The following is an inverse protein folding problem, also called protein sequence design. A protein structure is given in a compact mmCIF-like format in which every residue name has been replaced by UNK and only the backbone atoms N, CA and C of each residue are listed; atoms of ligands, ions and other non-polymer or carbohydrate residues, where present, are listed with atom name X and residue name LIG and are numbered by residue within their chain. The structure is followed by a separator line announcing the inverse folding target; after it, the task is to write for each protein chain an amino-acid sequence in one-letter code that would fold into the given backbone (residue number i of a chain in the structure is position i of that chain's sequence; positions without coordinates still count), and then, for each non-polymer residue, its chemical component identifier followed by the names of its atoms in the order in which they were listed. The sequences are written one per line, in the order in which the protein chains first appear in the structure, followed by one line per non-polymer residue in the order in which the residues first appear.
data_IF_695612691031
#
_entry.id   IF_695612691031
#
_cell.length_a   1.000
_cell.length_b   1.000
_cell.length_c   1.000
_cell.angle_alpha   90.00
_cell.angle_beta   90.00
_cell.angle_gamma   90.00
#
_symmetry.space_group_name_H-M   'P 1'
#
loop_
_entity.id
_entity.type
_entity.pdbx_description
1 polymer ?
#
# COMPACT_ATOMS: atom_id res chain seq x y z
N UNK A 1 14.60 4.64 -26.42
CA UNK A 1 15.20 3.93 -25.48
C UNK A 1 16.14 3.44 -25.65
N UNK A 2 15.94 2.79 -27.35
CA UNK A 2 17.06 1.81 -27.96
C UNK A 2 18.81 2.33 -28.07
N UNK A 3 18.45 3.72 -27.91
CA UNK A 3 20.25 3.96 -27.79
C UNK A 3 20.16 4.37 -26.16
N UNK A 4 19.72 4.56 -25.47
CA UNK A 4 20.03 4.56 -23.65
C UNK A 4 19.89 3.18 -23.30
N UNK A 5 19.84 2.06 -24.31
CA UNK A 5 20.03 0.80 -23.76
C UNK A 5 21.22 0.27 -24.11
N UNK A 6 21.86 1.17 -25.23
CA UNK A 6 23.07 0.51 -25.61
C UNK A 6 24.48 1.52 -24.68
N UNK A 7 23.53 2.64 -24.15
CA UNK A 7 24.77 3.39 -23.45
C UNK A 7 24.85 2.57 -21.90
N UNK A 8 24.02 2.14 -21.40
CA UNK A 8 24.33 0.77 -20.40
C UNK A 8 25.15 -0.21 -20.84
N UNK A 9 25.88 -0.37 -22.09
CA UNK A 9 26.90 -1.33 -22.18
C UNK A 9 27.98 -0.66 -22.17
N UNK A 10 28.43 0.59 -22.27
CA UNK A 10 29.08 1.83 -21.88
C UNK A 10 30.30 0.89 -20.89
N UNK A 11 31.77 0.98 -21.26
CA UNK A 11 32.43 0.73 -20.40
C UNK A 11 32.56 1.44 -19.26
N UNK A 12 32.51 2.84 -19.69
CA UNK A 12 32.70 4.51 -18.71
C UNK A 12 31.40 3.93 -17.98
N UNK A 13 31.45 4.03 -16.10
CA UNK A 13 30.48 4.44 -15.86
C UNK A 13 29.75 5.55 -15.61
N UNK A 14 30.21 7.04 -16.13
CA UNK A 14 29.62 8.18 -16.78
C UNK A 14 28.74 7.91 -17.93
N UNK A 15 29.44 6.82 -18.49
CA UNK A 15 28.47 6.91 -19.45
C UNK A 15 26.94 6.49 -19.42
N UNK A 16 26.52 5.28 -18.26
CA UNK A 16 25.47 4.55 -17.86
C UNK A 16 25.19 5.13 -16.84
N UNK A 17 26.25 6.18 -16.10
CA UNK A 17 25.14 6.73 -15.08
C UNK A 17 24.48 8.44 -15.58
N UNK A 18 24.75 8.40 -16.66
CA UNK A 18 23.78 9.31 -17.59
C UNK A 18 22.57 8.83 -18.02
N UNK A 19 22.77 7.42 -18.81
CA UNK A 19 21.58 6.75 -19.40
C UNK A 19 20.40 6.69 -18.37
N UNK A 20 20.99 5.74 -17.39
CA UNK A 20 19.51 5.25 -16.37
C UNK A 20 18.99 6.80 -15.51
N UNK A 21 18.95 7.60 -15.00
CA UNK A 21 18.22 9.18 -15.24
C UNK A 21 16.90 9.07 -16.41
N UNK A 22 17.63 8.99 -17.67
CA UNK A 22 16.81 9.62 -18.99
C UNK A 22 15.66 7.62 -19.28
N UNK A 23 16.29 6.72 -18.72
CA UNK A 23 15.52 5.53 -18.69
C UNK A 23 14.39 5.48 -17.61
N UNK A 24 15.03 6.34 -16.37
CA UNK A 24 14.07 6.09 -15.11
C UNK A 24 12.90 6.95 -15.37
N UNK A 25 12.80 7.79 -16.11
CA UNK A 25 12.02 8.79 -16.90
C UNK A 25 11.00 8.62 -17.64
N UNK A 26 11.59 7.19 -18.65
CA UNK A 26 11.20 7.05 -19.75
C UNK A 26 10.04 5.85 -18.91
N UNK A 27 10.74 5.03 -18.00
CA UNK A 27 9.44 4.46 -17.04
C UNK A 27 8.32 5.11 -16.38
N UNK A 28 9.08 5.84 -15.62
CA UNK A 28 7.92 6.59 -14.77
C UNK A 28 6.64 7.65 -15.67
N UNK A 29 7.14 8.17 -16.67
CA UNK A 29 6.34 8.99 -17.56
C UNK A 29 5.39 8.26 -18.72
N UNK A 30 6.64 7.50 -19.45
CA UNK A 30 5.77 6.67 -20.37
C UNK A 30 5.39 5.12 -20.74
N UNK A 31 5.13 4.97 -18.94
CA UNK A 31 4.60 3.18 -19.26
C UNK A 31 5.24 2.17 -20.17
N UNK A 32 6.77 2.23 -20.25
CA UNK A 32 7.23 1.17 -21.60
C UNK A 32 7.17 -0.18 -21.82
N UNK A 33 6.30 -0.69 -21.64
CA UNK A 33 5.72 -2.26 -21.05
C UNK A 33 6.04 -3.22 -22.27
N UNK A 34 5.83 -1.90 -23.73
CA UNK A 34 6.05 -3.11 -24.63
C UNK A 34 7.89 -3.04 -25.38
N UNK A 35 8.25 -2.15 -24.92
CA UNK A 35 9.64 -1.89 -24.86
C UNK A 35 10.34 -2.68 -23.58
N UNK A 36 10.10 -2.81 -22.62
CA UNK A 36 10.58 -3.45 -20.87
C UNK A 36 10.49 -4.94 -21.27
N UNK A 37 9.23 -5.17 -21.61
CA UNK A 37 9.11 -6.48 -22.17
C UNK A 37 9.90 -7.72 -23.34
N UNK A 38 10.24 -6.53 -24.34
CA UNK A 38 10.99 -6.88 -25.43
C UNK A 38 12.27 -7.32 -24.88
N UNK A 39 12.83 -6.38 -24.17
CA UNK A 39 14.70 -5.81 -23.53
C UNK A 39 14.80 -6.53 -22.36
N UNK A 40 13.68 -7.15 -21.83
CA UNK A 40 13.74 -7.77 -20.31
C UNK A 40 15.19 -8.01 -19.76
N UNK A 41 15.35 -9.28 -20.00
CA UNK A 41 16.70 -9.64 -19.79
C UNK A 41 18.00 -8.69 -20.30
N UNK A 42 18.04 -8.00 -20.97
CA UNK A 42 19.01 -7.01 -21.60
C UNK A 42 19.00 -5.90 -20.46
N UNK A 43 17.64 -5.69 -20.48
CA UNK A 43 17.74 -4.87 -18.95
C UNK A 43 18.46 -4.74 -17.79
N UNK A 44 17.52 -6.27 -17.55
CA UNK A 44 17.75 -7.18 -15.76
C UNK A 44 19.56 -7.08 -15.54
N UNK A 45 20.02 -7.70 -16.73
CA UNK A 45 21.32 -7.70 -16.37
C UNK A 45 22.27 -6.85 -16.64
N UNK A 46 21.49 -5.44 -17.33
CA UNK A 46 22.46 -4.25 -17.55
C UNK A 46 22.16 -3.41 -15.93
N UNK A 47 21.05 -3.18 -15.48
CA UNK A 47 20.92 -2.72 -14.24
C UNK A 47 21.58 -3.40 -13.02
N UNK A 48 21.96 -4.96 -12.86
CA UNK A 48 22.56 -5.98 -12.29
C UNK A 48 23.66 -5.50 -12.23
N UNK A 49 24.40 -5.27 -13.67
CA UNK A 49 25.74 -5.15 -13.66
C UNK A 49 26.15 -3.63 -13.02
N UNK A 50 25.47 -2.52 -13.58
CA UNK A 50 25.55 -1.25 -13.07
C UNK A 50 25.22 -1.25 -11.33
N UNK A 51 24.78 -2.16 -10.72
CA UNK A 51 24.13 -1.87 -9.19
C UNK A 51 25.67 -3.10 -8.72
N UNK A 52 26.21 -3.84 -9.27
CA UNK A 52 27.34 -4.78 -8.91
C UNK A 52 28.72 -3.79 -8.80
N UNK A 53 28.98 -3.41 -9.89
CA UNK A 53 30.14 -2.35 -10.52
C UNK A 53 30.18 -1.02 -10.00
N UNK A 54 29.40 0.05 -9.97
CA UNK A 54 28.66 0.93 -10.40
C UNK A 54 29.14 1.76 -8.82
N UNK A 55 29.43 3.12 -9.19
CA UNK A 55 29.15 4.23 -7.91
C UNK A 55 28.17 4.29 -7.19
N UNK A 56 28.46 4.89 -6.02
CA UNK A 56 26.78 4.92 -4.71
C UNK A 56 25.77 5.59 -5.78
N UNK A 57 26.21 6.48 -6.57
CA UNK A 57 25.28 7.36 -7.82
C UNK A 57 24.91 6.23 -9.07
N UNK A 58 25.04 5.66 -9.25
CA UNK A 58 25.20 4.38 -9.92
C UNK A 58 24.06 3.26 -9.39
N UNK A 59 24.40 2.69 -8.39
CA UNK A 59 23.83 2.00 -7.80
C UNK A 59 22.04 2.08 -7.08
N UNK A 60 22.60 3.78 -6.83
CA UNK A 60 20.87 4.46 -6.13
C UNK A 60 19.99 4.07 -7.58
N UNK A 61 20.46 4.94 -8.58
CA UNK A 61 19.61 4.98 -9.88
C UNK A 61 19.47 3.32 -10.64
N UNK A 62 20.30 2.15 -10.65
CA UNK A 62 20.10 1.00 -11.16
C UNK A 62 18.81 0.19 -10.13
N UNK A 63 19.59 0.12 -8.62
CA UNK A 63 18.23 0.20 -8.00
C UNK A 63 16.88 0.37 -8.16
N UNK A 64 16.53 2.22 -7.87
CA UNK A 64 15.28 2.32 -8.69
C UNK A 64 15.00 2.02 -10.06
N UNK A 65 15.76 1.82 -11.30
CA UNK A 65 15.20 1.45 -12.15
C UNK A 65 15.01 0.03 -12.29
N UNK A 66 15.67 -1.13 -11.42
CA UNK A 66 15.28 -2.33 -11.23
C UNK A 66 13.26 -2.35 -10.91
N UNK A 67 13.16 -1.39 -9.82
CA UNK A 67 12.09 -1.60 -9.46
C UNK A 67 10.97 -1.38 -10.25
N UNK A 68 11.13 0.45 -10.61
CA UNK A 68 10.75 0.37 -11.86
C UNK A 68 10.32 -0.65 -13.11
N UNK A 69 10.90 -1.32 -13.30
CA UNK A 69 11.59 -2.43 -14.19
C UNK A 69 10.10 -3.84 -13.97
N UNK A 70 10.63 -3.94 -12.55
CA UNK A 70 9.46 -5.10 -11.56
C UNK A 70 8.20 -4.35 -11.81
N UNK A 71 7.36 -2.73 -11.63
CA UNK A 71 6.21 -2.74 -11.72
C UNK A 71 5.93 -2.49 -13.48
N UNK A 72 6.60 -2.12 -14.12
CA UNK A 72 6.41 -2.09 -15.37
C UNK A 72 6.14 -3.32 -15.98
N UNK A 73 6.68 -4.39 -15.92
CA UNK A 73 6.67 -5.78 -15.99
C UNK A 73 5.35 -6.06 -15.41
N UNK A 74 4.74 -6.23 -14.48
CA UNK A 74 4.07 -7.04 -13.83
C UNK A 74 4.29 -8.35 -12.97
N UNK A 75 3.83 -8.80 -12.39
CA UNK A 75 3.50 -10.66 -11.95
C UNK A 75 4.05 -11.32 -13.16
N UNK A 76 4.67 -11.98 -12.69
CA UNK A 76 4.99 -13.54 -13.49
C UNK A 76 6.15 -13.99 -13.87
N UNK A 77 6.99 -14.64 -14.29
CA UNK A 77 8.51 -15.52 -14.32
C UNK A 77 9.51 -14.25 -14.32
N UNK A 78 9.23 -13.15 -15.51
CA UNK A 78 10.49 -12.19 -15.13
C UNK A 78 10.27 -11.42 -14.17
N UNK A 79 9.43 -10.95 -13.66
CA UNK A 79 9.70 -10.78 -11.92
C UNK A 79 9.91 -11.38 -10.97
N UNK A 80 9.79 -12.32 -11.01
CA UNK A 80 10.62 -13.22 -10.17
C UNK A 80 11.83 -13.43 -10.43
N UNK A 81 12.62 -14.13 -11.84
CA UNK A 81 14.01 -14.08 -12.02
C UNK A 81 14.45 -12.33 -11.70
N UNK A 82 13.82 -11.15 -12.17
CA UNK A 82 14.43 -10.12 -11.18
C UNK A 82 14.45 -10.01 -9.91
N UNK A 83 13.16 -10.47 -9.02
CA UNK A 83 14.03 -10.49 -7.75
C UNK A 83 14.65 -11.59 -7.15
N UNK A 84 14.76 -12.80 -7.65
CA UNK A 84 15.86 -13.88 -7.39
C UNK A 84 17.17 -13.15 -7.89
N UNK A 85 17.34 -12.80 -8.99
CA UNK A 85 18.81 -12.11 -9.53
C UNK A 85 18.97 -11.26 -8.50
N UNK A 86 18.05 -10.15 -8.19
CA UNK A 86 18.57 -8.66 -7.15
C UNK A 86 18.32 -8.85 -5.98
N UNK A 87 18.23 -9.68 -5.11
CA UNK A 87 18.26 -10.08 -3.34
C UNK A 87 19.90 -10.02 -3.77
N UNK A 88 20.61 -11.11 -3.83
CA UNK A 88 21.93 -11.03 -3.01
C UNK A 88 22.49 -9.77 -3.28
N UNK A 89 22.44 -9.10 -3.85
CA UNK A 89 22.95 -7.64 -4.02
C UNK A 89 22.30 -6.58 -3.32
N UNK A 90 20.92 -6.61 -2.95
CA UNK A 90 20.02 -5.58 -2.21
C UNK A 90 20.82 -6.27 -0.75
N UNK A 91 20.42 -7.72 -0.19
CA UNK A 91 21.14 -8.11 0.98
C UNK A 91 22.22 -7.80 1.46
N UNK A 92 23.44 -7.39 0.54
CA UNK A 92 24.77 -7.11 0.99
C UNK A 92 24.68 -5.58 1.20
N UNK A 93 24.26 -4.84 0.22
CA UNK A 93 24.22 -3.43 0.57
C UNK A 93 23.56 -2.85 1.54
N UNK A 94 22.88 -3.77 2.10
CA UNK A 94 21.90 -3.15 3.15
C UNK A 94 22.41 -3.71 4.48
N UNK A 95 23.22 -4.70 4.25
CA UNK A 95 23.95 -4.80 5.87
C UNK A 95 25.65 -4.06 5.74
N UNK A 96 26.01 -3.66 4.45
CA UNK A 96 27.20 -3.21 4.89
C UNK A 96 27.61 -1.95 3.79
N UNK A 97 26.44 -1.64 3.07
CA UNK A 97 26.24 -0.05 2.70
C UNK A 97 26.75 1.41 3.04
N UNK A 98 26.55 2.35 2.54
CA UNK A 98 26.37 3.58 2.76
C UNK A 98 25.29 3.81 2.95
N UNK A 99 24.94 5.15 4.15
CA UNK A 99 23.77 5.61 4.54
C UNK A 99 23.27 5.79 3.17
N UNK A 100 24.04 6.26 2.18
CA UNK A 100 23.65 7.38 1.12
C UNK A 100 22.29 6.33 -0.06
N UNK A 101 22.80 4.76 0.00
CA UNK A 101 22.13 3.94 -0.33
C UNK A 101 21.39 3.87 -0.28
N UNK A 102 20.75 3.52 1.37
CA UNK A 102 20.17 2.82 2.02
C UNK A 102 18.62 3.08 1.72
N UNK A 103 18.10 4.32 1.72
CA UNK A 103 16.71 4.75 0.89
C UNK A 103 16.51 4.02 -0.44
N UNK A 104 17.17 4.17 -1.19
CA UNK A 104 16.93 3.70 -2.98
C UNK A 104 16.95 2.02 -2.76
N UNK A 105 17.85 1.19 -1.85
CA UNK A 105 18.03 -0.11 -1.72
C UNK A 105 17.08 -0.54 -0.73
N UNK A 106 16.21 0.04 -0.51
CA UNK A 106 14.94 -0.66 0.60
C UNK A 106 13.91 -0.25 0.07
N UNK A 107 13.40 0.72 -0.64
CA UNK A 107 12.68 1.13 -2.17
C UNK A 107 12.82 -0.13 -3.09
N UNK A 108 13.64 -0.43 -3.35
CA UNK A 108 14.04 -1.64 -4.15
C UNK A 108 13.55 -2.70 -3.78
N UNK A 109 14.27 -3.28 -2.74
CA UNK A 109 13.72 -4.20 -2.09
C UNK A 109 12.68 -4.69 -1.91
N UNK A 110 11.63 -3.52 -1.63
CA UNK A 110 9.97 -4.00 -1.28
C UNK A 110 9.63 -3.79 -2.28
N UNK A 111 9.48 -3.40 -3.15
CA UNK A 111 9.21 -3.24 -4.93
C UNK A 111 9.21 -4.73 -5.61
N UNK A 112 10.60 -4.94 -5.38
CA UNK A 112 10.90 -6.30 -6.24
C UNK A 112 10.12 -7.19 -5.46
N UNK A 113 10.11 -7.60 -4.11
CA UNK A 113 9.23 -8.27 -3.74
C UNK A 113 8.06 -8.12 -3.57
N UNK A 114 7.64 -7.06 -3.89
CA UNK A 114 5.91 -6.63 -3.73
C UNK A 114 5.74 -7.44 -5.24
N UNK A 115 6.39 -7.02 -6.01
CA UNK A 115 5.68 -7.79 -7.77
C UNK A 115 6.23 -8.87 -8.03
N UNK A 116 7.35 -9.57 -7.62
CA UNK A 116 8.65 -10.85 -8.14
C UNK A 116 8.19 -12.00 -7.04
N UNK A 117 7.60 -11.45 -5.62
CA UNK A 117 7.69 -12.29 -4.86
C UNK A 117 6.47 -13.55 -5.34
N UNK A 118 6.90 -14.82 -5.25
CA UNK A 118 6.06 -16.53 -6.09
C UNK A 118 5.38 -16.74 -4.70
N UNK A 119 6.01 -16.86 -3.62
CA UNK A 119 4.99 -17.37 -2.34
C UNK A 119 5.20 -16.45 -0.66
N UNK A 120 4.80 -16.63 -0.37
CA UNK A 120 5.09 -16.27 1.61
C UNK A 120 6.59 -16.68 1.97
N UNK A 121 6.95 -17.27 1.47
CA UNK A 121 8.45 -17.42 2.19
C UNK A 121 9.30 -16.64 1.99
N UNK A 122 9.46 -16.84 0.11
CA UNK A 122 10.25 -15.85 -0.19
C UNK A 122 10.22 -13.98 0.01
N UNK A 123 8.86 -13.63 0.18
CA UNK A 123 8.28 -12.46 1.39
C UNK A 123 8.73 -12.29 2.57
N UNK A 124 8.63 -13.40 3.55
CA UNK A 124 9.23 -14.16 4.66
C UNK A 124 10.70 -13.34 4.57
N UNK A 125 10.90 -13.81 3.80
CA UNK A 125 12.70 -14.06 3.77
C UNK A 125 13.10 -12.32 3.43
N UNK A 126 12.44 -11.73 2.49
CA UNK A 126 12.66 -10.06 2.02
C UNK A 126 12.55 -9.36 3.95
N UNK A 127 11.40 -9.38 3.85
CA UNK A 127 10.64 -9.00 5.43
C UNK A 127 11.88 -9.21 6.54
N UNK A 128 12.05 -10.92 6.43
CA UNK A 128 13.36 -11.17 7.41
C UNK A 128 14.85 -9.94 7.36
N UNK A 129 15.44 -9.64 6.05
CA UNK A 129 16.52 -8.56 6.13
C UNK A 129 16.12 -7.21 6.03
N UNK A 130 14.86 -6.90 6.07
CA UNK A 130 14.23 -5.43 6.61
C UNK A 130 13.88 -5.46 8.25
N UNK A 131 13.27 -6.90 8.88
CA UNK A 131 13.94 -6.65 10.25
C UNK A 131 14.76 -6.20 11.10
N UNK A 132 15.80 -7.46 10.63
CA UNK A 132 17.13 -7.30 11.36
C UNK A 132 17.71 -6.07 11.25
N UNK A 133 17.62 -5.77 9.77
CA UNK A 133 18.24 -4.07 10.00
C UNK A 133 17.31 -3.02 10.65
N UNK A 134 16.24 -3.01 10.85
CA UNK A 134 15.10 -2.29 11.93
C UNK A 134 15.77 -3.22 13.74
N UNK A 135 16.12 -4.01 14.30
CA UNK A 135 16.30 -4.50 15.01
C UNK A 135 17.88 -3.74 15.25
N UNK A 136 18.35 -4.20 14.44
CA UNK A 136 19.66 -3.17 14.98
C UNK A 136 19.99 -1.76 15.07
N UNK A 137 19.31 -0.96 14.66
CA UNK A 137 18.65 -0.02 14.70
C UNK A 137 17.66 0.46 16.08
N UNK A 138 17.32 -0.62 16.43
CA UNK A 138 16.49 -0.53 17.69
C UNK A 138 17.16 -0.52 19.35
N UNK A 139 17.79 -1.33 19.02
CA UNK A 139 19.16 -2.02 19.86
C UNK A 139 19.82 -1.00 20.66
N UNK A 140 19.90 -0.74 21.94
CA UNK A 140 20.91 0.18 22.89
C UNK A 140 22.57 -0.18 22.38
N UNK A 141 22.68 -0.96 20.98
CA UNK A 141 23.84 -1.19 21.26
C UNK A 141 25.05 -0.32 20.86
N UNK A 142 25.67 0.00 21.37
CA UNK A 142 26.58 1.00 21.63
C UNK A 142 27.25 1.33 20.22
N UNK A 143 27.50 0.29 19.50
CA UNK A 143 28.83 -0.33 18.45
C UNK A 143 27.51 -0.24 17.02
N UNK A 144 26.33 -0.06 17.52
CA UNK A 144 25.63 -0.54 16.26
C UNK A 144 25.51 1.57 15.45
N UNK A 145 26.12 1.64 13.93
CA UNK A 145 26.16 3.00 13.81
C UNK A 145 24.49 3.51 13.88
N UNK A 146 24.13 4.11 14.56
CA UNK A 146 22.87 4.87 14.36
C UNK A 146 21.98 4.96 13.43
N UNK A 147 21.37 4.49 12.29
CA UNK A 147 21.52 5.38 10.76
C UNK A 147 19.90 6.53 11.34
N UNK A 148 19.80 7.69 10.29
CA UNK A 148 18.96 8.73 9.97
C UNK A 148 17.42 7.70 10.37
N UNK A 149 16.72 8.65 10.94
CA UNK A 149 15.37 8.72 11.00
C UNK A 149 14.79 8.52 10.30
N UNK A 150 14.82 8.79 8.39
CA UNK A 150 14.26 8.41 7.07
C UNK A 150 14.32 6.56 6.99
N UNK A 151 15.87 6.91 7.12
CA UNK A 151 16.66 5.44 6.27
C UNK A 151 15.16 4.14 7.58
N UNK A 152 15.35 4.71 8.64
CA UNK A 152 14.53 3.52 9.92
C UNK A 152 13.05 3.83 9.28
N UNK A 153 12.44 4.49 9.14
CA UNK A 153 11.13 4.95 8.56
C UNK A 153 10.74 4.16 7.38
N UNK A 154 11.67 4.10 6.93
CA UNK A 154 11.39 3.60 5.08
C UNK A 154 11.32 2.31 5.68
N UNK A 155 12.06 1.52 6.28
CA UNK A 155 12.38 0.19 6.54
C UNK A 155 11.12 -0.54 7.17
N UNK A 156 10.64 0.23 7.64
CA UNK A 156 9.77 -0.18 8.53
C UNK A 156 8.25 0.05 7.70
N UNK A 157 8.46 0.79 6.49
CA UNK A 157 6.96 1.39 5.48
C UNK A 157 6.96 0.15 4.55
N UNK A 158 8.66 -0.45 3.70
CA UNK A 158 8.65 -1.37 3.43
C UNK A 158 8.42 -2.71 4.09
N UNK A 159 8.70 -3.23 5.17
CA UNK A 159 8.57 -4.38 5.73
C UNK A 159 6.44 -4.45 5.73
N UNK A 160 6.40 -3.01 6.37
CA UNK A 160 4.96 -3.13 6.02
C UNK A 160 4.49 -3.47 5.02
N UNK A 161 4.91 -2.68 3.99
CA UNK A 161 4.12 -3.62 2.79
C UNK A 161 4.01 -4.70 2.42
N UNK A 162 5.47 -5.19 2.51
CA UNK A 162 5.30 -7.15 2.39
C UNK A 162 4.29 -7.82 3.16
N UNK A 163 4.08 -7.38 4.35
CA UNK A 163 3.46 -8.41 5.27
C UNK A 163 1.93 -8.01 4.50
N UNK A 164 1.64 -6.62 4.06
CA UNK A 164 0.50 -6.64 3.20
C UNK A 164 0.18 -7.62 2.24
N UNK A 165 1.09 -8.78 1.45
CA UNK A 165 1.28 -9.22 0.92
C UNK A 165 0.87 -11.01 0.82
N UNK A 166 1.10 -11.11 2.42
CA UNK A 166 0.65 -12.45 3.24
C UNK A 166 -0.14 -12.86 3.85
N UNK A 167 -0.80 -13.73 3.79
CA UNK A 167 -2.38 -14.12 4.65
C UNK A 167 -1.53 -14.37 5.96
N UNK A 168 -2.28 -13.64 6.84
CA UNK A 168 -2.26 -13.77 8.46
C UNK A 168 -1.55 -15.42 8.93
N UNK A 169 -2.81 -16.14 7.92
CA UNK A 169 -2.43 -17.96 8.21
C UNK A 169 -0.49 -18.48 8.20
N UNK A 170 -0.41 -18.00 6.77
CA UNK A 170 0.84 -18.36 6.06
C UNK A 170 2.10 -17.24 6.92
N UNK A 171 2.14 -16.44 8.15
CA UNK A 171 3.28 -15.79 8.74
C UNK A 171 3.94 -16.69 10.01
N UNK A 172 5.23 -16.91 9.84
CA UNK A 172 5.49 -17.92 10.58
C UNK A 172 5.83 -17.03 12.17
N UNK A 173 5.19 -17.83 12.96
CA UNK A 173 5.33 -17.47 14.41
C UNK A 173 6.38 -17.06 15.18
N UNK A 174 7.42 -17.59 14.30
CA UNK A 174 9.14 -18.13 15.02
C UNK A 174 9.91 -16.70 14.40
N UNK A 175 9.43 -16.01 13.62
CA UNK A 175 10.43 -14.60 13.17
C UNK A 175 10.11 -13.03 13.82
N UNK A 176 8.57 -12.98 14.17
CA UNK A 176 7.81 -11.80 14.12
C UNK A 176 7.76 -11.66 15.75
N UNK A 177 7.99 -12.82 17.11
CA UNK A 177 7.74 -12.49 18.27
C UNK A 177 8.13 -11.11 18.89
N UNK A 178 7.79 -10.42 19.65
CA UNK A 178 8.48 -8.96 20.34
C UNK A 178 8.10 -7.87 19.03
N UNK A 179 7.64 -8.13 17.97
CA UNK A 179 7.49 -6.93 16.97
C UNK A 179 6.65 -5.80 17.48
N UNK A 180 5.24 -6.43 17.94
CA UNK A 180 4.54 -4.97 18.52
C UNK A 180 4.97 -4.61 19.78
N UNK A 181 5.74 -4.99 20.44
CA UNK A 181 6.88 -4.05 21.40
C UNK A 181 7.64 -3.14 20.98
N UNK A 182 8.31 -3.54 19.82
CA UNK A 182 9.53 -2.98 19.29
C UNK A 182 8.62 -1.42 18.95
N UNK A 183 7.89 -2.18 18.13
CA UNK A 183 6.84 -0.96 17.37
C UNK A 183 6.51 0.03 18.76
N UNK A 184 6.14 -0.38 19.26
CA UNK A 184 4.92 0.61 20.47
C UNK A 184 6.74 1.12 21.15
N UNK A 185 7.78 0.65 21.85
CA UNK A 185 8.78 1.45 21.64
C UNK A 185 9.28 2.28 20.80
N UNK A 186 9.27 2.23 19.74
CA UNK A 186 9.64 3.11 18.62
C UNK A 186 8.40 4.29 17.84
N UNK A 187 7.27 3.88 18.72
CA UNK A 187 5.98 5.00 19.06
C UNK A 187 6.44 6.36 19.87
N UNK A 188 7.54 5.92 20.90
CA UNK A 188 8.46 6.47 21.95
C UNK A 188 9.26 7.84 21.03
N UNK A 189 9.87 7.54 20.40
CA UNK A 189 10.90 8.24 19.71
C UNK A 189 10.34 9.84 18.99
N UNK A 190 10.81 11.04 19.91
CA UNK A 190 10.13 12.37 18.95
C UNK A 190 10.84 12.48 17.95
N UNK A 191 10.59 11.31 16.89
CA UNK A 191 10.38 11.70 15.38
C UNK A 191 9.59 11.35 14.51
N UNK A 192 9.17 12.39 13.50
CA UNK A 192 7.67 12.34 13.41
C UNK A 192 7.59 11.21 12.07
N UNK A 193 8.54 10.86 11.14
CA UNK A 193 8.12 9.96 10.47
C UNK A 193 8.41 8.61 10.66
N UNK A 194 9.32 8.15 11.89
CA UNK A 194 9.31 6.89 12.76
C UNK A 194 8.14 6.53 13.51
N UNK A 195 7.66 7.66 13.97
CA UNK A 195 6.17 7.57 14.72
C UNK A 195 5.40 7.04 13.53
N UNK A 196 5.51 7.97 12.60
CA UNK A 196 4.12 7.58 11.88
C UNK A 196 4.14 5.74 10.82
N UNK A 197 5.27 5.24 10.69
CA UNK A 197 5.76 4.31 10.02
C UNK A 197 5.63 3.17 11.43
N UNK A 198 5.66 3.09 12.23
CA UNK A 198 5.69 2.24 13.49
C UNK A 198 4.21 2.04 13.97
N UNK A 199 3.33 3.26 13.84
CA UNK A 199 1.98 3.58 14.07
C UNK A 199 1.29 2.90 12.75
N UNK A 200 1.50 2.81 11.53
CA UNK A 200 0.83 2.02 10.17
C UNK A 200 1.02 0.51 10.29
N UNK A 201 2.44 -0.22 10.64
CA UNK A 201 3.07 -1.25 11.02
C UNK A 201 1.98 -1.68 12.07
N UNK A 202 1.83 -1.14 12.80
CA UNK A 202 0.92 -1.68 14.10
C UNK A 202 -0.76 -1.86 13.97
N UNK A 203 -1.11 -1.13 13.21
CA UNK A 203 -2.50 -0.95 12.70
C UNK A 203 -2.75 -2.16 11.56
N UNK A 204 -1.55 -2.34 10.94
CA UNK A 204 -1.68 -3.83 9.89
C UNK A 204 -1.38 -4.66 10.49
N UNK A 205 -0.98 -4.63 11.71
CA UNK A 205 -0.79 -5.87 12.46
C UNK A 205 -2.30 -6.13 12.80
N UNK A 206 -2.62 -5.13 13.44
CA UNK A 206 -4.51 -5.57 14.11
C UNK A 206 -5.16 -6.28 13.24
N UNK A 207 -4.95 -5.51 11.64
CA UNK A 207 -6.17 -6.05 10.22
C UNK A 207 -5.86 -7.26 10.04
N UNK A 208 -4.34 -7.37 10.02
CA UNK A 208 -4.23 -8.66 8.88
C UNK A 208 -4.38 -9.85 10.70
N UNK A 209 -4.48 -9.77 11.55
CA UNK A 209 -4.71 -10.66 12.59
C UNK A 209 -3.82 -11.22 12.75
N UNK A 210 -3.82 -12.50 13.71
CA UNK A 210 -2.96 -13.51 14.61
C UNK A 210 -2.10 -12.41 14.96
N UNK A 211 -2.83 -11.35 16.23
CA UNK A 211 -1.46 -10.99 16.99
C UNK A 211 0.04 -11.50 17.88
N UNK A 212 -0.68 -12.80 18.35
CA UNK A 212 -0.26 -13.84 18.97
C UNK A 212 1.38 -14.22 18.29
N UNK A 213 1.38 -14.33 16.85
CA UNK A 213 2.67 -14.23 15.92
C UNK A 213 3.41 -13.20 16.00
N UNK A 214 3.26 -12.01 16.71
CA UNK A 214 3.85 -10.76 16.75
C UNK A 214 4.23 -10.56 18.18
N UNK A 215 3.77 -11.47 19.39
CA UNK A 215 4.07 -10.70 20.85
C UNK A 215 5.24 -11.47 21.78
N UNK A 216 5.81 -11.81 22.32
CA UNK A 216 6.64 -12.32 24.05
C UNK A 216 5.62 -13.17 23.85
N UNK A 217 6.15 -14.85 23.79
CA UNK A 217 5.55 -15.67 24.22
C UNK A 217 5.58 -15.53 26.17
N UNK A 218 4.60 -14.79 26.98
CA UNK A 218 4.80 -15.25 28.47
C UNK A 218 4.30 -16.47 28.87
N UNK A 219 4.21 -17.51 27.78
CA UNK A 219 3.27 -18.72 28.85
C UNK A 219 3.52 -19.86 27.64
N UNK A 220 4.58 -20.22 27.35
CA UNK A 220 4.58 -21.68 26.70
C UNK A 220 4.94 -22.65 27.98
N UNK A 221 4.01 -22.65 28.96
CA UNK A 221 3.66 -23.77 29.17
C UNK A 221 2.62 -24.76 29.19
N UNK A 222 3.78 -25.92 28.48
CA UNK A 222 2.45 -27.13 28.03
C UNK A 222 1.16 -28.00 28.70
N UNK A 223 0.04 -27.22 28.02
CA UNK A 223 -1.05 -27.11 28.18
C UNK A 223 -1.94 -28.53 27.66
N UNK A 224 -2.57 -29.72 28.16
CA UNK A 224 -3.20 -30.76 27.75
C UNK A 224 -4.27 -30.77 26.42
N UNK A 225 -4.60 -31.60 25.79
CA UNK A 225 -5.33 -32.14 24.86
C UNK A 225 -6.90 -31.41 25.39
N UNK A 226 -7.39 -30.89 25.83
CA UNK A 226 -8.87 -30.81 26.47
C UNK A 226 -9.34 -29.63 26.91
N UNK A 227 -8.52 -28.37 26.92
CA UNK A 227 -9.05 -26.81 27.12
C UNK A 227 -9.03 -25.99 25.94
N UNK A 228 -9.48 -26.94 24.53
CA UNK A 228 -9.10 -25.41 23.68
C UNK A 228 -10.22 -24.89 23.16
N UNK A 229 -11.21 -24.87 24.03
CA UNK A 229 -12.57 -23.93 23.50
C UNK A 229 -12.52 -22.76 24.54
N UNK A 230 -12.11 -23.14 25.81
CA UNK A 230 -11.62 -22.13 26.89
C UNK A 230 -10.66 -21.47 26.41
N UNK A 231 -9.42 -22.34 25.81
CA UNK A 231 -8.05 -21.01 25.60
C UNK A 231 -8.67 -20.44 24.29
N UNK A 232 -9.45 -20.59 23.20
CA UNK A 232 -9.37 -19.86 22.30
C UNK A 232 -10.15 -18.41 22.72
N UNK A 233 -11.33 -18.46 23.48
CA UNK A 233 -12.02 -17.24 23.96
C UNK A 233 -11.43 -16.52 24.94
N UNK A 234 -10.36 -17.06 25.95
CA UNK A 234 -9.01 -16.94 26.86
C UNK A 234 -8.47 -16.22 25.65
N UNK A 235 -7.88 -16.40 24.70
CA UNK A 235 -6.80 -16.57 23.84
C UNK A 235 -7.33 -14.71 23.07
N UNK A 236 -8.54 -14.74 22.35
CA UNK A 236 -9.32 -13.72 22.02
C UNK A 236 -9.80 -12.26 22.62
N UNK A 237 -10.25 -12.83 24.06
CA UNK A 237 -9.67 -11.63 24.89
C UNK A 237 -8.67 -10.70 25.44
N UNK A 238 -7.46 -11.87 25.33
CA UNK A 238 -6.43 -11.05 25.69
C UNK A 238 -5.82 -10.54 24.39
N UNK A 239 -6.52 -11.15 23.01
CA UNK A 239 -5.84 -10.33 21.43
C UNK A 239 -6.74 -8.98 21.72
N UNK A 240 -7.74 -9.04 22.33
CA UNK A 240 -8.77 -7.63 22.17
C UNK A 240 -8.52 -6.90 23.08
N UNK A 241 -7.95 -7.13 24.08
CA UNK A 241 -7.46 -6.36 24.87
C UNK A 241 -5.96 -5.83 24.96
N UNK A 242 -4.97 -6.49 24.10
CA UNK A 242 -3.85 -6.19 23.75
C UNK A 242 -4.38 -5.05 22.56
N UNK A 243 -5.23 -4.93 21.76
CA UNK A 243 -5.14 -4.42 20.89
C UNK A 243 -6.12 -3.21 21.19
N UNK A 244 -6.55 -3.15 22.70
CA UNK A 244 -6.82 -2.10 23.12
C UNK A 244 -6.10 -1.21 24.00
N UNK A 245 -4.80 -1.88 24.19
CA UNK A 245 -3.32 -1.52 24.79
C UNK A 245 -2.91 -0.87 23.84
N UNK A 246 -2.51 -1.40 22.89
CA UNK A 246 -2.36 -0.61 21.34
C UNK A 246 -2.65 0.49 21.41
N UNK A 247 -4.21 0.34 20.76
CA UNK A 247 -4.88 1.66 20.77
C UNK A 247 -4.85 2.84 22.06
N UNK A 248 -4.83 2.67 22.76
CA UNK A 248 -4.70 3.50 24.23
C UNK A 248 -3.39 4.09 24.00
N UNK A 249 -2.29 2.92 23.85
CA UNK A 249 -0.68 3.86 23.86
C UNK A 249 -0.67 4.76 22.35
N UNK A 250 -1.20 4.49 21.08
CA UNK A 250 -0.81 5.05 19.98
C UNK A 250 -1.71 6.21 20.52
N UNK A 251 -2.95 6.55 20.73
CA UNK A 251 -4.19 7.43 21.13
C UNK A 251 -3.51 8.65 21.73
N UNK A 252 -2.58 8.31 22.94
CA UNK A 252 -2.30 9.11 24.02
C UNK A 252 -0.99 9.84 23.60
N UNK A 253 -0.11 9.40 22.77
CA UNK A 253 1.31 9.52 21.98
C UNK A 253 0.89 10.68 20.63
N UNK A 254 -0.40 10.15 19.94
CA UNK A 254 -0.71 10.95 18.76
C UNK A 254 -1.28 12.36 19.79
N UNK A 255 -2.21 12.39 20.35
CA UNK A 255 -2.23 13.39 21.46
C UNK A 255 -1.46 14.72 22.16
N UNK A 256 -0.40 13.82 22.49
CA UNK A 256 0.41 14.30 23.14
C UNK A 256 1.45 15.23 22.24
N UNK A 257 1.52 15.21 20.64
CA UNK A 257 2.16 15.20 19.77
C UNK A 257 1.56 16.90 18.98
N UNK A 258 -0.09 15.95 19.13
CA UNK A 258 -0.91 17.55 18.29
C UNK A 258 -0.70 18.36 19.43
N UNK A 259 -0.97 18.18 20.54
CA UNK A 259 -0.66 19.78 21.41
C UNK A 259 0.50 20.51 21.00
N UNK A 260 1.48 19.81 20.41
CA UNK A 260 2.78 20.65 20.27
C UNK A 260 3.37 21.15 18.91
N UNK A 261 2.53 20.99 17.87
CA UNK A 261 2.57 21.47 17.01
C UNK A 261 1.60 22.57 16.31
N UNK A 262 1.90 23.82 15.94
CA UNK A 262 1.25 24.83 15.95
C UNK A 262 0.81 24.98 14.13
N UNK A 263 1.23 24.24 13.37
CA UNK A 263 0.52 24.17 12.24
C UNK A 263 -0.89 23.71 11.38
N UNK A 264 -2.22 24.83 11.16
CA UNK A 264 -3.25 24.36 10.87
C UNK A 264 -3.29 23.30 9.67
N UNK A 265 -2.68 23.25 8.74
CA UNK A 265 -3.10 22.72 7.57
C UNK A 265 -2.85 21.29 7.59
N UNK A 266 -1.38 21.01 8.03
CA UNK A 266 -0.60 19.57 8.63
C UNK A 266 -1.46 19.06 9.21
N UNK A 267 -2.30 19.63 10.17
CA UNK A 267 -3.13 19.36 11.35
C UNK A 267 -4.49 18.06 10.69
N UNK A 268 -5.06 19.14 9.83
CA UNK A 268 -6.21 18.19 9.15
C UNK A 268 -5.85 16.86 8.41
N UNK A 269 -5.04 16.98 7.43
CA UNK A 269 -4.54 15.50 6.90
C UNK A 269 -3.98 14.73 8.33
N UNK A 270 -3.10 14.98 9.32
CA UNK A 270 -2.21 14.39 10.22
C UNK A 270 -3.78 13.62 11.32
N UNK A 271 -4.42 14.51 11.57
CA UNK A 271 -6.00 14.03 12.38
C UNK A 271 -6.59 13.03 11.49
N UNK A 272 -6.87 13.37 10.21
CA UNK A 272 -7.85 12.72 9.33
C UNK A 272 -6.79 11.11 9.82
N UNK A 273 -5.27 11.06 9.21
CA UNK A 273 -4.73 9.82 9.56
C UNK A 273 -4.67 9.20 10.85
N UNK A 274 -4.58 9.97 11.77
CA UNK A 274 -4.56 9.50 13.35
C UNK A 274 -6.07 9.03 13.51
N UNK A 275 -7.01 9.80 13.00
CA UNK A 275 -8.27 8.98 12.88
C UNK A 275 -8.70 7.76 12.61
N UNK A 276 -8.16 7.48 11.06
CA UNK A 276 -8.48 6.29 10.15
C UNK A 276 -7.54 5.32 11.02
N UNK A 277 -6.28 5.11 11.53
CA UNK A 277 -5.06 4.76 11.87
C UNK A 277 -6.41 4.25 13.29
N UNK A 278 -6.70 5.25 14.38
CA UNK A 278 -7.41 4.34 15.14
C UNK A 278 -8.76 3.85 15.88
N UNK A 279 -8.81 4.22 14.28
CA UNK A 279 -10.45 2.83 13.59
C UNK A 279 -10.02 1.85 13.40
N UNK A 280 -8.87 1.52 12.89
CA UNK A 280 -8.18 0.03 12.44
C UNK A 280 -8.02 -0.37 13.59
N UNK A 281 -6.91 0.28 14.81
CA UNK A 281 -6.85 0.13 15.64
C UNK A 281 -7.72 -1.17 16.59
N UNK A 282 -8.89 0.23 16.99
CA UNK A 282 -10.21 -0.34 17.85
C UNK A 282 -11.05 -1.10 16.99
N UNK A 283 -11.24 -1.75 15.97
CA UNK A 283 -12.25 -2.26 15.41
C UNK A 283 -12.02 -2.98 14.51
N UNK A 284 -10.51 -2.99 14.34
CA UNK A 284 -10.05 -3.97 13.08
C UNK A 284 -10.22 -3.70 12.14
N UNK A 285 -11.07 -2.49 11.72
CA UNK A 285 -12.30 -2.13 10.54
C UNK A 285 -11.43 -0.94 9.69
N UNK A 286 -10.92 -1.22 8.50
CA UNK A 286 -11.04 0.21 7.67
C UNK A 286 -12.11 1.11 7.60
N UNK A 287 -11.75 1.98 7.54
CA UNK A 287 -12.95 3.09 7.07
C UNK A 287 -13.00 3.19 5.19
N UNK A 288 -13.67 2.63 4.32
CA UNK A 288 -13.98 2.84 3.13
C UNK A 288 -13.31 4.36 2.63
N UNK A 289 -11.98 4.48 2.10
CA UNK A 289 -11.50 6.14 1.28
C UNK A 289 -11.80 6.24 0.28
N UNK A 290 -11.68 6.78 -0.23
CA UNK A 290 -11.97 7.18 -1.83
C UNK A 290 -10.41 8.00 -2.32
N UNK A 291 -9.55 7.27 -2.62
CA UNK A 291 -8.44 8.38 -3.11
C UNK A 291 -8.48 8.70 -4.82
N UNK A 292 -8.66 10.23 -4.93
CA UNK A 292 -8.46 10.55 -6.09
C UNK A 292 -7.31 10.12 -7.09
N UNK A 293 -7.66 9.97 -8.67
CA UNK A 293 -6.49 9.44 -9.88
C UNK A 293 -6.85 10.12 -10.63
N UNK A 294 -6.09 11.13 -10.96
CA UNK A 294 -6.43 12.01 -12.06
C UNK A 294 -7.79 12.72 -11.79
N UNK A 295 -8.53 12.40 -12.94
CA UNK A 295 -10.39 12.63 -12.65
C UNK A 295 -11.05 11.43 -11.83
N UNK A 296 -10.22 10.58 -11.68
CA UNK A 296 -11.15 9.14 -11.40
C UNK A 296 -10.72 8.92 -9.65
N UNK A 297 -11.90 7.95 -8.95
CA UNK A 297 -11.86 7.95 -7.27
C UNK A 297 -11.35 6.06 -7.77
N UNK A 298 -10.18 6.14 -6.93
CA UNK A 298 -10.10 4.42 -6.48
C UNK A 298 -10.29 4.74 -5.33
N UNK A 299 -11.65 3.62 -4.89
CA UNK A 299 -11.97 2.91 -3.70
C UNK A 299 -11.13 2.33 -2.62
N UNK A 300 -10.60 2.26 -1.35
CA UNK A 300 -9.60 1.69 -0.49
C UNK A 300 -10.35 0.79 0.74
N UNK A 301 -10.72 -0.72 0.97
CA UNK A 301 -11.23 -1.01 1.60
C UNK A 301 -10.94 -1.85 2.69
N UNK A 302 -9.51 -1.90 2.86
CA UNK A 302 -8.15 -1.86 3.77
C UNK A 302 -7.21 -0.83 3.94
N UNK A 303 -6.70 -1.10 5.14
CA UNK A 303 -5.47 -0.52 5.19
C UNK A 303 -4.38 -1.06 4.40
N UNK A 304 -4.26 -2.25 4.70
CA UNK A 304 -3.54 -2.70 3.60
C UNK A 304 -3.29 -2.55 2.24
N UNK A 305 -4.76 -2.28 1.58
CA UNK A 305 -4.50 -1.48 0.42
C UNK A 305 -4.25 0.11 -0.38
N UNK A 306 -4.44 1.15 1.62
CA UNK A 306 -3.98 2.14 1.76
C UNK A 306 -2.16 2.00 1.93
N UNK A 307 -1.73 1.27 2.29
CA UNK A 307 -0.09 1.16 2.49
C UNK A 307 0.43 0.81 1.47
N UNK A 308 -0.50 0.28 0.24
CA UNK A 308 0.10 -0.02 -1.15
C UNK A 308 0.20 0.80 -2.16
N UNK A 309 -0.67 1.73 -2.08
CA UNK A 309 -1.28 2.62 -2.54
C UNK A 309 0.26 3.89 -2.22
N UNK A 310 -0.12 4.47 -0.82
CA UNK A 310 0.61 5.04 -0.27
C UNK A 310 2.25 4.61 -0.96
N UNK A 311 3.22 3.91 -0.87
CA UNK A 311 4.27 2.58 -0.88
C UNK A 311 4.28 3.04 -2.67
N UNK A 312 3.20 2.35 -2.95
CA UNK A 312 3.62 2.56 -4.69
C UNK A 312 3.59 4.66 -4.98
N UNK A 313 2.86 5.30 -4.67
CA UNK A 313 2.81 6.60 -4.77
C UNK A 313 4.16 7.23 -4.35
N UNK A 314 4.61 6.83 -3.53
CA UNK A 314 5.53 7.50 -3.10
C UNK A 314 7.28 7.39 -4.23
N UNK A 315 6.85 6.18 -4.53
CA UNK A 315 8.14 5.02 -5.73
C UNK A 315 7.70 5.70 -7.12
N UNK A 316 6.43 5.85 -7.33
CA UNK A 316 6.79 6.59 -8.76
C UNK A 316 6.52 7.63 -8.88
N UNK A 317 6.11 8.64 -7.87
CA UNK A 317 6.34 10.05 -7.79
C UNK A 317 5.19 10.55 -9.07
N UNK A 318 5.55 11.28 -9.52
CA UNK A 318 4.87 12.03 -10.84
C UNK A 318 4.32 11.00 -11.85
N UNK A 319 4.93 9.68 -11.83
CA UNK A 319 4.31 8.41 -12.92
C UNK A 319 3.27 7.72 -11.94
N UNK A 320 2.61 7.86 -11.19
CA UNK A 320 1.77 7.14 -10.35
C UNK A 320 0.38 7.55 -10.78
N UNK A 321 0.13 8.40 -11.42
CA UNK A 321 -1.15 8.56 -11.90
C UNK A 321 -1.51 7.93 -13.13
N UNK A 322 -0.27 8.07 -13.93
CA UNK A 322 0.01 7.25 -15.59
C UNK A 322 0.13 5.72 -15.38
N UNK A 323 0.88 5.23 -14.50
CA UNK A 323 0.73 3.78 -13.97
C UNK A 323 -0.52 3.26 -13.60
N UNK A 324 -1.34 3.98 -12.68
CA UNK A 324 -2.40 3.30 -12.60
C UNK A 324 -4.03 3.77 -13.58
N UNK A 325 -3.72 4.32 -14.43
CA UNK A 325 -4.51 4.42 -15.48
C UNK A 325 -4.23 3.66 -16.78
N UNK A 326 -2.92 2.98 -17.03
CA UNK A 326 -2.27 2.56 -18.31
C UNK A 326 -1.61 0.78 -17.63
N UNK A 327 -1.55 0.83 -16.61
CA UNK A 327 -0.66 -0.61 -15.98
C UNK A 327 -1.85 -1.72 -15.51
N UNK A 328 -1.92 -2.02 -16.23
CA UNK A 328 -2.85 -3.89 -15.76
C UNK A 328 -2.35 -4.36 -14.24
N UNK A 329 -1.22 -4.27 -14.36
CA UNK A 329 -0.27 -4.98 -12.82
C UNK A 329 -1.39 -4.22 -12.00
N UNK A 330 -1.51 -2.97 -11.67
CA UNK A 330 -2.13 -2.17 -11.00
C UNK A 330 -3.95 -2.10 -11.18
N UNK A 331 -3.89 -2.47 -11.77
CA UNK A 331 -5.70 -2.28 -12.15
C UNK A 331 -5.77 -4.02 -11.68
N UNK A 332 -5.20 -4.98 -11.64
CA UNK A 332 -5.60 -6.23 -10.93
C UNK A 332 -5.16 -5.99 -9.46
N UNK A 333 -4.39 -5.38 -8.75
CA UNK A 333 -3.35 -5.07 -7.37
C UNK A 333 -5.00 -4.51 -6.70
N UNK A 334 -5.34 -3.51 -7.58
CA UNK A 334 -6.60 -2.62 -6.77
C UNK A 334 -7.63 -2.49 -7.27
N UNK A 335 -7.95 -3.71 -8.19
CA UNK A 335 -9.57 -3.77 -8.47
C UNK A 335 -10.29 -2.65 -9.35
N UNK A 336 -8.78 -1.78 -9.97
CA UNK A 336 -9.24 -0.67 -10.39
C UNK A 336 -9.63 -0.77 -11.79
N UNK A 337 -10.61 -0.15 -12.70
CA UNK A 337 -10.96 -0.26 -14.18
C UNK A 337 -10.99 1.22 -14.48
N UNK A 338 -10.03 1.72 -15.28
CA UNK A 338 -9.83 3.27 -15.73
C UNK A 338 -11.20 3.50 -16.85
N UNK A 339 -11.81 4.33 -16.25
CA UNK A 339 -12.83 4.71 -17.92
C UNK A 339 -11.70 5.45 -18.66
N UNK A 340 -12.10 4.96 -19.63
CA UNK A 340 -11.55 5.12 -21.13
C UNK A 340 -11.54 6.36 -21.18
N UNK A 341 -10.56 7.48 -21.26
CA UNK A 341 -11.08 8.52 -21.71
C UNK A 341 -11.06 8.67 -23.31
N UNK A 342 -12.31 8.66 -23.57
CA UNK A 342 -12.38 8.84 -25.30
C UNK A 342 -12.07 10.35 -25.61
N UNK A 343 -10.98 9.95 -25.54
CA UNK A 343 -10.44 10.91 -26.49
C UNK A 343 -10.26 11.53 -28.22
N UNK A 344 -11.53 11.68 -28.77
CA UNK A 344 -10.99 11.61 -30.09
C UNK A 344 -12.46 10.52 -30.84
N UNK A 345 -13.04 11.93 -31.60
CA UNK A 345 -14.50 11.80 -32.09
C UNK A 345 -14.25 10.01 -33.25
N UNK A 346 -15.41 9.00 -32.59
CA UNK A 346 -15.42 7.67 -32.84
C UNK A 346 -16.66 7.41 -34.37
N UNK A 347 -16.17 7.67 -35.06
CA UNK A 347 -16.86 8.02 -36.38
C UNK A 347 -16.14 6.25 -36.80
N UNK A 348 -16.59 5.09 -36.00
CA UNK A 348 -17.00 3.84 -36.01
C UNK A 348 -17.99 3.05 -35.57
N UNK A 349 -18.79 2.66 -35.54
CA UNK A 349 -19.47 1.31 -35.12
C UNK A 349 -19.30 0.37 -35.83
N UNK A 350 -18.43 -0.60 -35.45
CA UNK A 350 -17.77 -2.26 -35.70
C UNK A 350 -19.44 -2.45 -35.87
N UNK A 351 -20.15 -2.98 -36.32
CA UNK A 351 -20.70 -4.35 -37.24
C UNK A 351 -20.41 -5.08 -37.34
N UNK A 352 -20.41 -6.24 -36.00
CA UNK A 352 -20.51 -7.52 -36.04
C UNK A 352 -21.26 -7.88 -34.91
N UNK A 353 -22.19 -8.60 -36.07
CA UNK A 353 -23.60 -9.39 -35.61
C UNK A 353 -23.27 -10.09 -34.36
N UNK A 354 -23.53 -10.13 -33.25
CA UNK A 354 -23.83 -11.51 -31.92
C UNK A 354 -25.12 -12.10 -32.83
N UNK A 355 -24.72 -12.96 -33.33
CA UNK A 355 -25.78 -14.12 -33.54
C UNK A 355 -26.24 -14.73 -32.20
N UNK A 356 -27.51 -14.10 -31.87
CA UNK A 356 -27.92 -14.27 -30.64
C UNK A 356 -28.92 -15.34 -30.90
N UNK A 357 -28.94 -16.43 -30.02
CA UNK A 357 -29.63 -17.87 -30.44
C UNK A 357 -30.77 -17.44 -29.54
N UNK A 358 -32.31 -17.03 -29.92
CA UNK A 358 -33.61 -17.12 -29.51
C UNK A 358 -34.15 -18.48 -28.90
N UNK A 359 -34.22 -18.65 -28.10
CA UNK A 359 -34.89 -19.50 -27.41
C UNK A 359 -36.08 -19.14 -27.63
N UNK A 360 -36.93 -20.13 -28.25
CA UNK A 360 -38.60 -19.83 -28.62
C UNK A 360 -39.22 -19.72 -26.73
N UNK A 361 -39.60 -19.07 -26.14
CA UNK A 361 -40.74 -19.62 -25.28
C UNK A 361 -42.56 -18.72 -25.77
N UNK A 362 -42.96 -19.81 -25.75
CA UNK A 362 -44.82 -19.62 -26.00
C UNK A 362 -45.66 -18.14 -25.22
N UNK A 363 -46.04 -17.47 -25.69
CA UNK A 363 -46.59 -16.42 -25.37
C UNK A 363 -47.96 -16.82 -24.88
N UNK A 364 -48.39 -16.36 -23.52
CA UNK A 364 -49.49 -15.98 -23.03
C UNK A 364 -50.18 -14.66 -23.22
N UNK A 365 -51.34 -14.07 -23.76
CA UNK A 365 -52.20 -13.13 -24.22
C UNK A 365 -52.76 -12.91 -22.99
N UNK A 366 -52.98 -10.84 -23.21
CA UNK A 366 -53.51 -10.59 -22.75
C UNK A 366 -53.52 -9.31 -21.66
N UNK A 367 -53.78 -8.19 -22.30
CA UNK A 367 -54.84 -7.59 -22.63
C UNK A 367 -54.40 -5.69 -22.57
N UNK A 368 -54.75 -5.60 -23.57
CA UNK A 368 -54.44 -3.40 -23.56
C UNK A 368 -54.67 -2.02 -22.91
N UNK A 369 -54.18 -1.37 -23.40
CA UNK A 369 -54.76 -0.13 -23.11
C UNK A 369 -53.64 0.88 -22.27
N UNK A 370 -53.31 1.80 -22.37
CA UNK A 370 -53.27 3.02 -23.18
C UNK A 370 -51.96 4.30 -22.98
N UNK A 371 -52.12 5.26 -24.04
CA UNK A 371 -51.32 6.43 -24.74
C UNK A 371 -50.46 7.32 -23.88
N UNK A 372 -50.02 7.49 -23.73
CA UNK A 372 -48.66 8.88 -23.69
C UNK A 372 -49.32 9.78 -22.52
N UNK A 373 -48.05 10.75 -21.89
CA UNK A 373 -47.02 11.51 -22.57
C UNK A 373 -45.52 11.24 -21.89
N UNK A 374 -44.54 11.99 -22.67
CA UNK A 374 -43.48 12.44 -22.26
C UNK A 374 -43.04 13.07 -20.82
N UNK A 375 -42.56 12.96 -19.93
CA UNK A 375 -42.34 13.44 -18.66
C UNK A 375 -41.32 14.03 -18.90
N UNK A 376 -40.57 15.13 -18.96
CA UNK A 376 -39.72 15.74 -18.76
C UNK A 376 -38.46 15.27 -17.60
N UNK A 377 -37.22 14.75 -18.10
CA UNK A 377 -36.31 14.72 -17.42
C UNK A 377 -36.02 15.76 -16.12
N UNK A 378 -36.28 15.61 -15.03
CA UNK A 378 -35.77 15.96 -13.76
C UNK A 378 -34.87 16.06 -13.60
N UNK A 379 -33.70 16.96 -13.43
CA UNK A 379 -32.40 16.32 -13.17
C UNK A 379 -32.06 15.33 -11.85
N UNK A 380 -31.85 14.16 -11.73
CA UNK A 380 -31.34 13.59 -10.43
C UNK A 380 -30.73 14.81 -9.27
N UNK A 381 -30.18 15.92 -9.12
CA UNK A 381 -29.94 16.89 -8.36
C UNK A 381 -30.61 17.15 -7.56
N UNK A 382 -31.70 17.46 -8.76
CA UNK A 382 -33.19 18.07 -7.88
C UNK A 382 -33.97 17.38 -6.20
N UNK A 383 -34.38 16.00 -6.71
CA UNK A 383 -34.73 15.06 -5.58
C UNK A 383 -33.65 15.25 -4.33
N UNK A 384 -32.14 15.02 -4.54
CA UNK A 384 -31.07 14.76 -3.60
C UNK A 384 -31.36 16.10 -2.63
N UNK A 385 -31.06 17.04 -3.61
CA UNK A 385 -31.21 18.60 -2.61
C UNK A 385 -32.51 18.76 -1.81
N UNK A 386 -33.53 18.20 -2.06
CA UNK A 386 -35.07 18.12 -1.57
C UNK A 386 -34.71 17.55 -0.49
N UNK A 387 -34.27 16.74 -0.51
CA UNK A 387 -33.68 15.15 0.47
C UNK A 387 -32.89 15.57 1.74
N UNK A 388 -32.31 16.39 1.13
CA UNK A 388 -31.28 16.84 2.37
C UNK A 388 -31.58 17.99 2.67
N UNK A 389 -32.33 19.14 2.31
CA UNK A 389 -32.96 20.60 3.12
C UNK A 389 -33.86 19.64 3.79
N UNK A 390 -34.97 18.99 3.53
CA UNK A 390 -35.76 17.83 4.47
C UNK A 390 -35.22 17.58 5.97
N UNK A 391 -34.25 17.03 5.33
CA UNK A 391 -33.36 16.36 6.45
C UNK A 391 -32.69 17.31 7.86
N UNK A 392 -32.48 18.56 7.04
CA UNK A 392 -31.41 19.21 8.06
C UNK A 392 -32.55 20.04 8.74
N UNK A 393 -33.98 20.31 8.17
CA UNK A 393 -34.99 20.99 8.41
C UNK A 393 -35.57 20.31 10.11
N UNK A 394 -35.60 18.84 9.71
CA UNK A 394 -36.00 18.16 10.56
C UNK A 394 -34.93 17.94 11.70
N UNK A 395 -33.54 17.65 11.62
CA UNK A 395 -32.31 17.97 12.67
C UNK A 395 -32.66 19.47 13.18
N UNK A 396 -33.09 20.30 12.70
CA UNK A 396 -33.07 21.87 13.19
C UNK A 396 -34.50 22.06 14.25
N UNK A 397 -35.47 21.29 14.10
CA UNK A 397 -36.24 21.37 14.79
C UNK A 397 -36.51 20.35 15.66
N UNK A 398 -35.99 19.42 15.65
CA UNK A 398 -35.33 18.28 16.65
C UNK A 398 -33.91 18.73 17.77
N UNK A 399 -33.30 19.77 17.65
CA UNK A 399 -32.71 20.94 18.18
C UNK A 399 -33.15 21.96 18.70
N UNK A 400 -34.54 22.28 18.18
CA UNK A 400 -35.26 23.56 18.98
C UNK A 400 -36.23 22.73 20.12
N UNK A 401 -36.96 21.64 20.18
CA UNK A 401 -37.74 20.65 21.13
C UNK A 401 -36.39 20.86 22.30
N UNK A 402 -35.11 20.78 22.18
CA UNK A 402 -34.41 20.72 23.47
C UNK A 402 -34.19 21.90 24.38
N UNK A 403 -34.70 22.99 24.01
CA UNK A 403 -34.81 24.11 24.94
C UNK A 403 -36.10 25.21 25.30
N UNK A 404 -37.09 24.15 25.70
CA UNK A 404 -38.47 23.97 26.30
C UNK A 404 -38.58 23.36 27.93
N UNK A 405 -38.56 24.30 28.99
CA UNK A 405 -38.58 23.22 29.90
C UNK A 405 -39.66 22.66 29.91
N UNK A 406 -40.36 21.38 30.35
CA UNK A 406 -41.44 21.35 31.05
C UNK A 406 -42.05 21.45 32.40
N UNK A 407 -42.83 23.14 32.22
CA UNK A 407 -43.75 23.09 33.57
C UNK A 407 -44.58 22.88 33.23
N UNK A 408 -45.15 21.03 33.97
CA UNK A 408 -46.20 21.20 35.21
C UNK A 408 -46.24 20.10 35.18
#
# INVERSE_FOLDING_TARGET
MDQLLDDLFGKRGSTRERALPLIIDGFTINYCHPFSQKNFATLLYRFLYSFKKGSSKEIALASHALGLLAVTIGCGDNAHELYRESLPFISKVLKSGPESLLLSIIDCLAIVTFVGGSDFEETETSMQILWHFIHLESGDNVVAKKHSSAVLSAAISAWSLLLTTIDGWNINYNYWKGAISIFLDLLQVDEPSVHIAAGEALALICEVGFLEKFVFDANSADNGPNEKENDLLNQYSSMKELQEKISSHVRSHFQQTANKSSASNALNERHKFSWDLLNVLKDGCFRETALKIGKQSLELNSWSQLLQVNFLKHFLRRGFVKHMLENEFLHDIFNFTPRKQTSGNGLYISEREEVTIKLFVPEVRKRDCEDFPQKIHRSPSAAFRKAKTQLLNKQRYAKGKELWPSHD
#
